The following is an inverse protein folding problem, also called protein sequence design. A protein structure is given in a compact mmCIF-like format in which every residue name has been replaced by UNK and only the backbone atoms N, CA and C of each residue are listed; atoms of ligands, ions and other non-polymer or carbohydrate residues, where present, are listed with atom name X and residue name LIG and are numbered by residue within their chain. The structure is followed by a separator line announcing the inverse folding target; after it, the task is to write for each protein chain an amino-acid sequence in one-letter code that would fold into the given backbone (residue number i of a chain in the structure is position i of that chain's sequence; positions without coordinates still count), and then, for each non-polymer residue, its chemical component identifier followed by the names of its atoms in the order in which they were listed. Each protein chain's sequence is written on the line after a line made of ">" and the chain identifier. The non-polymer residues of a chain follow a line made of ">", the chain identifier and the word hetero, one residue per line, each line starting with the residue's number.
data_IF_177580186499
#
_entry.id   IF_177580186499
#
_cell.length_a   1.000
_cell.length_b   1.000
_cell.length_c   1.000
_cell.angle_alpha   90.00
_cell.angle_beta   90.00
_cell.angle_gamma   90.00
#
_symmetry.space_group_name_H-M   'P 1'
#
loop_
_entity.id
_entity.type
_entity.pdbx_description
1 polymer ?
#
# COMPACT_ATOMS: atom_id res chain seq x y z
N UNK A 1 13.64 14.60 -5.29
CA UNK A 1 14.61 13.53 -5.07
C UNK A 1 14.67 12.55 -3.97
N UNK A 2 14.48 11.14 -4.30
CA UNK A 2 14.46 10.08 -3.23
C UNK A 2 15.83 9.77 -2.54
N UNK A 3 16.01 9.86 -1.10
CA UNK A 3 17.00 9.44 -0.79
C UNK A 3 17.04 8.54 -0.04
N UNK A 4 17.80 7.19 -0.33
CA UNK A 4 18.35 6.33 0.74
C UNK A 4 19.17 5.92 1.46
N UNK A 5 19.30 6.25 2.48
CA UNK A 5 20.14 6.80 3.45
C UNK A 5 20.10 7.70 4.25
N UNK A 6 21.51 7.96 5.07
CA UNK A 6 21.53 9.44 5.73
C UNK A 6 22.46 10.71 5.20
N UNK A 7 21.56 11.60 4.21
CA UNK A 7 22.55 12.52 3.47
C UNK A 7 22.84 13.58 4.03
N UNK A 8 23.90 14.46 3.80
CA UNK A 8 24.03 16.12 3.49
C UNK A 8 24.04 17.11 2.41
N UNK A 9 22.86 17.85 2.12
CA UNK A 9 22.70 18.36 1.28
C UNK A 9 23.56 19.51 1.48
N UNK A 10 24.42 20.26 1.16
CA UNK A 10 25.33 21.36 1.19
C UNK A 10 24.66 22.50 0.24
N UNK A 11 24.51 23.94 0.79
CA UNK A 11 24.35 24.90 0.37
C UNK A 11 25.66 25.59 -0.52
N UNK A 12 25.57 25.69 -1.39
CA UNK A 12 26.65 26.18 -2.44
C UNK A 12 27.06 27.90 -1.53
N UNK A 13 27.76 28.41 -1.76
CA UNK A 13 28.68 29.71 -1.01
C UNK A 13 27.38 30.99 -1.36
N UNK A 14 27.14 31.28 -0.05
CA UNK A 14 25.97 32.46 -0.23
C UNK A 14 24.53 32.10 -0.81
N UNK A 15 24.26 30.55 -0.32
CA UNK A 15 23.39 29.82 -0.21
C UNK A 15 22.60 29.52 0.78
N UNK A 16 21.18 29.25 0.71
CA UNK A 16 20.93 28.27 2.07
C UNK A 16 19.90 27.96 1.59
N UNK A 17 19.33 27.11 2.84
CA UNK A 17 17.74 26.12 2.66
C UNK A 17 17.30 27.38 4.07
N UNK A 18 15.74 27.05 3.87
CA UNK A 18 15.00 27.85 4.26
C UNK A 18 13.68 26.89 4.78
N UNK A 19 13.74 26.64 5.90
CA UNK A 19 13.06 25.92 6.96
C UNK A 19 12.58 25.97 8.50
N UNK A 20 11.04 26.33 8.24
CA UNK A 20 10.53 26.65 10.12
C UNK A 20 11.37 27.87 10.47
N UNK A 21 11.25 28.61 9.50
CA UNK A 21 12.03 29.94 10.02
C UNK A 21 13.08 30.23 10.23
N UNK A 22 14.04 29.37 9.71
CA UNK A 22 15.60 29.39 9.99
C UNK A 22 16.21 29.42 8.43
N UNK A 23 17.14 29.70 8.50
CA UNK A 23 18.66 29.69 7.76
C UNK A 23 19.06 28.47 7.80
N UNK A 24 19.93 28.02 7.13
CA UNK A 24 20.65 26.49 7.41
C UNK A 24 21.54 26.52 5.71
N UNK A 25 22.48 26.59 5.91
CA UNK A 25 23.76 26.12 5.18
C UNK A 25 24.44 24.72 4.50
N UNK A 26 23.56 23.66 5.67
CA UNK A 26 23.26 22.46 5.38
C UNK A 26 21.42 21.96 5.39
N UNK A 27 21.44 20.92 4.60
CA UNK A 27 19.97 20.54 5.07
C UNK A 27 20.80 18.78 4.93
N UNK A 28 19.92 17.78 6.62
CA UNK A 28 20.63 16.45 6.81
C UNK A 28 19.32 15.99 6.68
N UNK A 29 19.30 14.71 5.38
CA UNK A 29 18.40 14.03 5.41
C UNK A 29 18.48 12.61 5.49
N UNK A 30 17.89 11.90 5.99
CA UNK A 30 17.47 10.46 6.41
C UNK A 30 16.65 9.53 5.98
N UNK A 31 16.34 8.77 5.47
CA UNK A 31 15.01 8.58 4.11
C UNK A 31 14.33 9.20 4.28
N UNK A 32 14.36 10.36 4.05
CA UNK A 32 13.06 11.67 3.27
C UNK A 32 13.05 11.92 2.30
N UNK A 33 11.76 12.34 1.84
CA UNK A 33 11.50 12.97 0.50
C UNK A 33 11.28 14.37 1.06
N UNK A 34 12.17 15.36 0.29
CA UNK A 34 12.22 16.69 0.62
C UNK A 34 11.88 17.23 -0.68
N UNK A 35 10.44 18.18 -0.57
CA UNK A 35 10.56 18.79 -1.67
C UNK A 35 11.10 20.50 -0.95
N UNK A 36 11.28 21.19 -1.65
CA UNK A 36 12.24 22.28 -2.47
C UNK A 36 11.61 23.41 -3.37
N UNK A 37 11.57 24.13 -2.56
CA UNK A 37 10.84 25.38 -4.19
C UNK A 37 12.04 26.48 -3.98
N UNK A 38 12.99 26.79 -4.95
CA UNK A 38 14.15 27.95 -5.10
C UNK A 38 13.31 29.83 -5.30
N UNK A 39 14.36 30.00 -4.31
CA UNK A 39 13.99 31.58 -3.50
C UNK A 39 14.77 32.55 -4.25
N UNK A 40 14.12 33.55 -4.75
CA UNK A 40 15.25 34.45 -5.39
C UNK A 40 14.22 35.76 -5.52
N UNK A 41 15.19 36.54 -6.42
CA UNK A 41 15.15 38.11 -7.41
C UNK A 41 15.20 37.28 -8.79
N UNK A 42 14.30 38.23 -9.63
CA UNK A 42 14.77 37.78 -11.52
C UNK A 42 16.12 37.69 -11.90
N UNK A 43 17.02 38.24 -10.79
CA UNK A 43 18.58 38.76 -10.91
C UNK A 43 19.15 37.72 -10.43
N UNK A 44 18.67 37.45 -8.95
CA UNK A 44 19.26 36.59 -8.05
C UNK A 44 18.78 35.30 -7.46
N UNK A 45 19.20 34.17 -7.38
CA UNK A 45 18.50 33.04 -6.63
C UNK A 45 19.61 33.13 -5.39
N UNK A 46 18.64 33.02 -4.09
CA UNK A 46 19.38 32.79 -2.44
C UNK A 46 19.01 31.71 -1.98
N UNK A 47 18.34 30.26 -2.84
CA UNK A 47 18.25 29.40 -1.95
C UNK A 47 17.10 28.63 -2.59
N UNK A 48 16.23 27.47 -1.12
CA UNK A 48 15.63 26.90 -1.34
C UNK A 48 14.86 26.95 -0.28
N UNK A 49 13.54 27.05 -0.17
CA UNK A 49 12.87 27.00 0.62
C UNK A 49 12.15 24.99 0.85
N UNK A 50 12.48 25.26 2.19
CA UNK A 50 11.75 23.38 2.43
C UNK A 50 10.48 23.43 2.96
N UNK A 51 9.48 22.90 1.59
CA UNK A 51 7.93 23.03 1.43
C UNK A 51 7.13 21.85 2.60
N UNK A 52 8.11 20.29 2.15
CA UNK A 52 7.59 19.38 2.67
C UNK A 52 8.71 18.06 3.08
N UNK A 53 8.54 17.66 3.93
CA UNK A 53 10.21 16.65 4.24
C UNK A 53 8.82 15.57 4.80
N UNK A 54 9.12 14.52 4.39
CA UNK A 54 8.44 13.23 4.43
C UNK A 54 9.27 12.55 5.00
N UNK A 55 8.77 11.52 5.96
CA UNK A 55 10.12 10.26 6.20
C UNK A 55 9.27 9.46 5.30
N UNK A 56 10.34 8.50 4.98
CA UNK A 56 10.09 7.41 4.01
C UNK A 56 10.17 5.90 5.27
N UNK A 57 9.93 6.05 6.02
CA UNK A 57 10.19 5.55 7.51
C UNK A 57 11.70 4.85 7.91
N UNK A 58 11.69 5.09 9.06
CA UNK A 58 12.57 4.11 9.63
C UNK A 58 11.73 3.01 10.71
N UNK A 59 11.22 2.38 10.59
CA UNK A 59 10.46 0.85 11.24
C UNK A 59 9.75 1.37 13.13
N UNK A 60 10.55 2.34 13.24
CA UNK A 60 10.12 2.96 14.89
C UNK A 60 9.64 3.93 15.25
N UNK A 61 9.20 5.12 13.85
CA UNK A 61 8.72 6.74 14.32
C UNK A 61 7.75 7.00 13.83
N UNK A 62 7.22 6.05 12.68
CA UNK A 62 5.95 6.43 11.60
C UNK A 62 4.87 6.06 11.69
N UNK A 63 3.80 6.72 13.10
CA UNK A 63 2.62 6.44 13.23
C UNK A 63 1.76 6.22 11.72
N UNK A 64 1.85 4.62 11.55
CA UNK A 64 0.35 4.05 10.84
C UNK A 64 0.17 4.80 9.68
N UNK A 65 1.26 4.72 8.61
CA UNK A 65 0.84 4.65 7.34
C UNK A 65 0.54 2.98 6.29
N UNK A 66 -0.56 3.38 6.41
CA UNK A 66 -1.29 2.27 5.70
C UNK A 66 -0.81 2.03 4.57
N UNK A 67 0.00 0.92 4.35
CA UNK A 67 1.06 0.49 2.87
C UNK A 67 -0.21 -0.18 2.00
N UNK A 68 -0.53 0.59 0.57
CA UNK A 68 -1.05 -0.27 -0.14
C UNK A 68 -0.06 -1.98 -0.49
N UNK A 69 -0.75 -2.69 -0.78
CA UNK A 69 0.45 -3.75 -1.04
C UNK A 69 -0.13 -4.35 -2.20
N UNK A 70 -1.75 -4.94 -2.35
CA UNK A 70 -2.05 -4.97 -3.50
C UNK A 70 -3.76 -5.13 -3.84
N UNK A 71 -4.26 -4.25 -4.78
CA UNK A 71 -5.23 -5.27 -5.31
C UNK A 71 -5.63 -6.36 -6.68
N UNK A 72 -7.20 -6.61 -6.23
CA UNK A 72 -7.04 -7.82 -7.01
C UNK A 72 -8.67 -7.84 -7.23
N UNK A 73 -9.27 -8.42 -8.77
CA UNK A 73 -10.75 -8.69 -8.98
C UNK A 73 -10.44 -9.90 -9.61
N UNK A 74 -11.26 -10.56 -8.16
CA UNK A 74 -11.78 -12.48 -8.78
C UNK A 74 -12.16 -12.34 -9.19
N UNK A 75 -12.82 -13.39 -10.62
CA UNK A 75 -14.02 -13.17 -11.05
C UNK A 75 -14.07 -14.93 -11.39
N UNK A 76 -14.96 -15.37 -10.92
CA UNK A 76 -15.27 -16.95 -10.87
C UNK A 76 -16.12 -17.43 -12.65
N UNK A 77 -15.29 -17.97 -13.31
CA UNK A 77 -16.37 -18.25 -14.35
C UNK A 77 -16.66 -19.47 -14.61
N UNK A 78 -16.08 -20.10 -13.63
CA UNK A 78 -17.23 -21.77 -13.20
C UNK A 78 -16.57 -22.26 -11.90
N UNK A 79 -17.01 -23.27 -11.59
CA UNK A 79 -16.46 -23.79 -10.16
C UNK A 79 -15.25 -24.57 -10.21
N UNK A 80 -14.28 -24.75 -11.59
CA UNK A 80 -13.09 -25.12 -11.76
C UNK A 80 -12.19 -23.64 -11.98
N UNK A 81 -12.43 -23.12 -12.75
CA UNK A 81 -11.82 -21.55 -13.55
C UNK A 81 -12.24 -20.04 -12.94
N UNK A 82 -11.32 -19.94 -12.90
CA UNK A 82 -11.24 -18.31 -12.21
C UNK A 82 -9.89 -17.37 -13.10
N UNK A 83 -10.43 -16.05 -12.71
CA UNK A 83 -9.65 -15.26 -13.74
C UNK A 83 -9.19 -14.15 -12.34
N UNK A 84 -8.12 -13.73 -12.12
CA UNK A 84 -7.62 -12.71 -11.67
C UNK A 84 -6.73 -11.64 -12.22
N UNK A 85 -7.27 -10.34 -12.26
CA UNK A 85 -7.09 -9.22 -12.34
C UNK A 85 -6.19 -8.55 -11.14
N UNK A 86 -4.87 -8.20 -11.01
CA UNK A 86 -4.30 -7.68 -10.45
C UNK A 86 -3.02 -6.54 -10.22
N UNK A 87 -2.76 -5.71 -9.33
CA UNK A 87 -1.76 -5.27 -9.07
C UNK A 87 -1.27 -4.44 -7.65
N UNK A 88 0.00 -5.21 -7.93
CA UNK A 88 1.23 -5.12 -6.90
C UNK A 88 1.80 -3.87 -6.59
N UNK A 89 1.92 -3.51 -5.31
CA UNK A 89 3.09 -2.53 -5.12
C UNK A 89 4.49 -2.67 -5.34
N UNK A 90 4.82 -3.37 -5.77
CA UNK A 90 6.01 -4.11 -6.21
C UNK A 90 6.60 -4.69 -7.54
N UNK A 91 5.04 -5.31 -7.99
CA UNK A 91 4.84 -5.92 -8.83
C UNK A 91 4.95 -7.64 -8.90
N UNK A 92 4.96 -7.72 -7.60
CA UNK A 92 4.79 -9.22 -7.49
C UNK A 92 3.40 -9.96 -7.52
N UNK A 93 3.22 -11.20 -7.83
CA UNK A 93 1.67 -11.68 -7.67
C UNK A 93 1.48 -12.05 -7.03
N UNK A 94 0.23 -11.69 -6.24
CA UNK A 94 -0.60 -12.63 -5.30
C UNK A 94 -1.05 -13.86 -6.25
N UNK A 95 -1.56 -14.58 -5.68
CA UNK A 95 -2.43 -15.97 -6.09
C UNK A 95 -3.69 -16.24 -5.73
N UNK A 96 -4.70 -16.66 -6.50
CA UNK A 96 -5.96 -16.93 -5.89
C UNK A 96 -6.15 -18.65 -6.52
N UNK A 97 -6.72 -19.06 -5.49
CA UNK A 97 -6.96 -20.67 -5.80
C UNK A 97 -8.44 -21.22 -4.55
N UNK A 98 -9.58 -21.39 -5.90
CA UNK A 98 -10.56 -22.37 -5.12
C UNK A 98 -10.27 -23.03 -4.63
N UNK A 99 -10.35 -23.51 -2.99
CA UNK A 99 -10.50 -24.61 -2.24
C UNK A 99 -11.64 -25.64 -1.86
N UNK A 100 -12.90 -24.75 -1.79
CA UNK A 100 -14.46 -25.62 -1.67
C UNK A 100 -15.71 -24.35 -2.30
N UNK A 101 -16.32 -25.23 -1.84
CA UNK A 101 -17.70 -23.97 -1.95
C UNK A 101 -17.55 -22.71 -1.37
N UNK A 102 -17.81 -21.71 -1.72
CA UNK A 102 -17.24 -20.63 -1.08
C UNK A 102 -15.95 -20.24 -0.67
N UNK A 103 -15.06 -21.09 -0.73
CA UNK A 103 -13.92 -20.74 -0.45
C UNK A 103 -12.68 -20.63 -1.01
N UNK A 104 -11.96 -19.74 -1.04
CA UNK A 104 -10.58 -19.12 -1.82
C UNK A 104 -9.36 -18.83 -0.96
N UNK A 105 -8.58 -19.65 -1.05
CA UNK A 105 -7.16 -19.36 -0.25
C UNK A 105 -6.82 -18.53 -1.53
N UNK A 106 -6.00 -17.35 -1.04
CA UNK A 106 -5.19 -15.94 -1.35
C UNK A 106 -4.13 -15.92 -1.27
N UNK A 107 -2.81 -16.58 -1.76
CA UNK A 107 -1.66 -16.58 -1.67
C UNK A 107 -0.91 -14.79 -2.03
N UNK A 108 0.12 -14.54 -1.07
CA UNK A 108 1.04 -13.64 -0.83
C UNK A 108 2.30 -14.21 -1.30
N UNK A 109 2.49 -12.99 -2.10
CA UNK A 109 4.34 -13.12 -2.31
C UNK A 109 5.17 -12.69 -1.29
N UNK A 110 4.40 -12.11 -0.54
CA UNK A 110 5.55 -11.35 0.89
C UNK A 110 5.00 -12.69 2.43
N UNK A 111 6.03 -12.79 2.97
CA UNK A 111 6.02 -12.57 4.34
C UNK A 111 5.40 -12.02 4.86
N UNK A 112 3.84 -11.69 5.98
CA UNK A 112 3.68 -10.59 6.86
C UNK A 112 3.31 -11.24 8.18
N UNK A 113 3.26 -10.10 8.94
CA UNK A 113 2.81 -10.92 10.70
C UNK A 113 1.15 -10.69 10.28
N UNK A 114 0.76 -11.87 10.94
CA UNK A 114 -1.31 -11.84 10.67
C UNK A 114 -1.66 -10.72 11.37
N UNK A 115 -1.34 -9.83 12.50
CA UNK A 115 -2.11 -8.54 12.74
C UNK A 115 -1.58 -7.63 12.27
N UNK A 116 -1.09 -7.36 10.76
CA UNK A 116 -0.02 -6.15 10.64
C UNK A 116 -0.18 -5.95 9.09
N UNK A 117 -1.60 -6.70 8.29
CA UNK A 117 -2.07 -6.33 7.80
C UNK A 117 -3.78 -6.79 7.49
N UNK A 118 -4.22 -5.79 6.99
CA UNK A 118 -5.69 -5.69 6.55
C UNK A 118 -6.15 -6.09 4.90
N UNK A 119 -7.62 -6.89 4.88
CA UNK A 119 -7.64 -7.17 3.91
C UNK A 119 -9.80 -6.14 3.62
N UNK A 120 -9.85 -5.93 2.46
CA UNK A 120 -10.94 -4.89 2.59
C UNK A 120 -11.45 -6.06 1.57
N UNK A 121 -12.41 -6.23 1.44
CA UNK A 121 -14.02 -6.50 -0.15
C UNK A 121 -14.76 -5.67 -0.50
N UNK A 122 -14.90 -6.00 -1.94
CA UNK A 122 -16.15 -5.10 -2.51
C UNK A 122 -16.66 -6.56 -3.43
N UNK A 123 -18.03 -7.01 -2.73
CA UNK A 123 -18.78 -7.73 -3.30
C UNK A 123 -19.09 -7.65 -4.95
N UNK A 124 -18.96 -8.26 -5.91
CA UNK A 124 -19.16 -8.64 -7.47
C UNK A 124 -20.39 -9.49 -7.50
N UNK A 125 -21.12 -8.79 -8.32
CA UNK A 125 -22.06 -9.65 -9.33
C UNK A 125 -21.62 -10.22 -9.67
N UNK A 126 -22.01 -11.70 -10.16
CA UNK A 126 -21.46 -12.48 -11.45
C UNK A 126 -22.63 -12.33 -12.42
N UNK A 127 -22.39 -12.71 -13.73
CA UNK A 127 -23.22 -12.16 -14.60
C UNK A 127 -24.26 -13.96 -14.63
N UNK A 128 -23.86 -15.08 -13.43
CA UNK A 128 -24.79 -15.82 -13.17
C UNK A 128 -25.23 -16.05 -12.25
N UNK A 129 -25.27 -15.27 -11.38
CA UNK A 129 -25.69 -14.70 -9.93
C UNK A 129 -26.77 -13.43 -9.84
N UNK A 130 -27.87 -13.84 -9.27
CA UNK A 130 -28.77 -12.62 -9.35
C UNK A 130 -28.61 -12.67 -8.17
N UNK A 131 -27.74 -13.17 -7.05
CA UNK A 131 -28.15 -12.30 -5.58
C UNK A 131 -26.94 -11.41 -5.08
N UNK A 132 -26.50 -10.81 -4.01
CA UNK A 132 -25.40 -9.93 -3.65
C UNK A 132 -24.31 -11.29 -3.09
N UNK A 133 -23.17 -11.44 -3.16
CA UNK A 133 -22.25 -12.08 -3.00
C UNK A 133 -21.57 -11.17 -1.96
N UNK A 134 -21.27 -11.84 -0.46
CA UNK A 134 -20.81 -11.14 0.40
C UNK A 134 -19.28 -12.14 0.65
N UNK A 135 -18.00 -11.27 0.82
CA UNK A 135 -16.63 -11.48 0.88
C UNK A 135 -16.38 -11.34 2.51
N UNK A 136 -15.45 -12.24 3.24
CA UNK A 136 -14.99 -11.92 4.68
C UNK A 136 -13.75 -12.47 4.44
N UNK A 137 -12.86 -12.46 5.52
CA UNK A 137 -11.63 -13.36 5.99
C UNK A 137 -12.39 -14.08 6.93
N UNK A 138 -11.65 -15.38 6.31
CA UNK A 138 -12.05 -16.74 7.70
C UNK A 138 -10.91 -16.64 8.26
N UNK A 139 -9.87 -16.74 7.99
CA UNK A 139 -8.68 -17.03 8.40
C UNK A 139 -7.50 -16.42 7.57
N UNK A 140 -6.95 -15.64 8.45
CA UNK A 140 -5.17 -14.77 8.15
C UNK A 140 -4.22 -15.38 8.39
N UNK A 141 -3.18 -16.02 7.83
CA UNK A 141 -1.74 -16.73 7.91
C UNK A 141 -0.54 -15.56 7.05
N UNK A 142 0.50 -15.84 7.53
CA UNK A 142 1.28 -14.69 7.59
C UNK A 142 1.59 -14.89 5.58
N UNK A 143 1.38 -15.46 5.11
CA UNK A 143 2.03 -15.63 3.76
C UNK A 143 0.38 -16.21 2.50
N UNK A 144 -0.63 -15.96 3.34
CA UNK A 144 -2.07 -16.21 2.46
C UNK A 144 -2.79 -15.92 3.34
N UNK A 145 -4.53 -15.84 3.00
CA UNK A 145 -5.59 -15.60 3.60
C UNK A 145 -6.66 -16.51 3.20
N UNK A 146 -7.21 -16.67 3.85
CA UNK A 146 -8.67 -17.64 3.28
C UNK A 146 -10.18 -16.73 3.19
N UNK A 147 -10.60 -16.29 2.31
CA UNK A 147 -11.71 -15.90 1.77
C UNK A 147 -12.79 -17.38 2.08
N UNK A 148 -13.83 -16.27 2.51
CA UNK A 148 -15.41 -17.18 1.98
C UNK A 148 -16.35 -16.06 1.91
N UNK A 149 -16.58 -16.75 0.59
CA UNK A 149 -17.96 -15.90 0.05
C UNK A 149 -19.22 -16.23 0.09
N UNK A 150 -19.82 -15.98 0.38
CA UNK A 150 -21.62 -16.03 1.26
C UNK A 150 -22.91 -15.38 0.10
N UNK A 151 -23.75 -15.85 0.22
CA UNK A 151 -24.99 -15.51 0.13
C UNK A 151 -25.50 -15.23 1.42
N UNK A 152 -27.09 -14.45 1.47
CA UNK A 152 -27.32 -14.41 2.33
C UNK A 152 -27.99 -15.58 3.62
N UNK A 153 -28.04 -16.85 2.52
CA UNK A 153 -28.30 -18.30 3.07
C UNK A 153 -26.92 -18.88 3.73
N UNK A 154 -25.85 -19.10 3.04
CA UNK A 154 -24.86 -20.00 2.56
C UNK A 154 -23.58 -19.73 2.20
N UNK A 155 -22.69 -20.48 2.42
CA UNK A 155 -21.44 -20.48 1.79
C UNK A 155 -21.77 -20.55 0.14
N UNK A 156 -21.74 -19.98 -0.84
CA UNK A 156 -21.64 -19.65 -2.23
C UNK A 156 -20.61 -18.97 -2.83
N UNK A 157 -20.33 -19.68 -3.89
CA UNK A 157 -19.01 -19.48 -4.95
C UNK A 157 -19.57 -17.79 -5.43
N UNK A 158 -18.55 -16.91 -5.53
CA UNK A 158 -18.51 -15.97 -5.98
C UNK A 158 -17.68 -15.40 -6.50
N UNK A 159 -17.55 -13.81 -7.22
CA UNK A 159 -16.57 -13.12 -7.42
C UNK A 159 -16.41 -12.13 -6.57
N UNK A 160 -15.37 -11.39 -6.10
CA UNK A 160 -14.62 -10.33 -5.48
C UNK A 160 -14.09 -9.78 -6.07
N UNK A 161 -13.49 -8.49 -5.31
CA UNK A 161 -12.61 -7.41 -5.52
C UNK A 161 -11.78 -7.29 -3.62
N UNK A 162 -10.61 -7.15 -4.03
CA UNK A 162 -9.93 -7.45 -2.27
C UNK A 162 -8.73 -6.27 -2.76
N UNK A 163 -8.65 -5.54 -1.46
CA UNK A 163 -7.65 -4.84 -1.22
C UNK A 163 -6.53 -5.39 -0.21
N UNK A 164 -5.13 -5.36 -0.21
CA UNK A 164 -4.44 -5.69 0.82
C UNK A 164 -3.69 -4.44 1.16
N UNK A 165 -3.74 -4.01 2.32
CA UNK A 165 -3.16 -2.54 3.06
C UNK A 165 -2.31 -3.49 4.52
N UNK A 166 -0.97 -3.35 4.57
CA UNK A 166 -0.04 -3.19 5.75
C UNK A 166 -0.65 -1.98 6.10
N UNK A 167 -0.88 -2.74 7.59
CA UNK A 167 -0.79 -1.49 9.13
C UNK A 167 1.00 -2.03 9.55
N UNK A 168 1.91 -1.26 9.24
CA UNK A 168 3.17 -1.49 9.39
C UNK A 168 3.21 -1.42 11.07
N UNK A 169 2.46 -0.68 12.02
CA UNK A 169 2.98 -0.92 13.15
C UNK A 169 1.48 -0.74 14.20
N UNK A 170 0.71 -2.07 14.19
CA UNK A 170 -0.29 -2.21 15.15
C UNK A 170 0.70 -3.12 16.05
N UNK A 171 1.44 -2.34 16.87
CA UNK A 171 2.34 -3.10 17.77
C UNK A 171 1.10 -3.07 19.37
#
# INVERSE_FOLDING_TARGET
>A
EYVYGTSTFTAPAGKYFYENGRLASKLNMSRQVVELIGFGTSSTFYGWIVLNRRDLGTTSQYGEYMQYLAMGSVTLNSTSSLTLRQKTYDGSKVTVRRTGAGLFTVGLPWTLSVNKYMVMFSGKTSPVQSTPIYATVKNQYSTSFIVQTQDDASANDGSFNFVIISTADFT
#
